data_IF_790855418852
#
_entry.id   IF_790855418852
#
_cell.length_a   1.000
_cell.length_b   1.000
_cell.length_c   1.000
_cell.angle_alpha   90.00
_cell.angle_beta   90.00
_cell.angle_gamma   90.00
#
_symmetry.space_group_name_H-M   'P 1'
#
loop_
_entity.id
_entity.type
_entity.pdbx_description
1 polymer ?
#
# COMPACT_ATOMS: atom_id res chain seq x y z
N UNK A 1 47.97 25.99 -24.95
CA UNK A 1 46.89 24.73 -24.46
C UNK A 1 45.48 24.51 -24.52
N UNK A 2 45.02 23.51 -25.29
CA UNK A 2 43.65 23.47 -25.21
C UNK A 2 43.28 23.21 -23.95
N UNK A 3 42.01 23.66 -24.03
CA UNK A 3 41.27 23.23 -22.47
C UNK A 3 40.25 22.80 -22.68
N UNK A 4 39.76 21.63 -21.65
CA UNK A 4 38.48 21.05 -22.13
C UNK A 4 37.48 21.42 -20.75
N UNK A 5 36.36 21.81 -21.81
CA UNK A 5 34.68 22.33 -21.29
C UNK A 5 34.05 21.64 -21.37
N UNK A 6 33.07 20.71 -20.89
CA UNK A 6 32.08 20.44 -20.51
C UNK A 6 30.60 21.22 -21.56
N UNK A 7 29.93 20.57 -22.33
CA UNK A 7 28.52 21.18 -23.31
C UNK A 7 27.49 21.34 -22.45
N UNK A 8 26.09 21.75 -22.66
CA UNK A 8 25.33 21.81 -22.59
C UNK A 8 24.55 20.34 -22.19
N UNK A 9 25.20 19.48 -22.90
CA UNK A 9 24.71 18.13 -23.42
C UNK A 9 26.02 16.96 -22.99
N UNK A 10 26.68 18.07 -21.81
CA UNK A 10 27.47 16.31 -21.08
C UNK A 10 28.84 16.24 -22.25
N UNK A 11 29.41 16.99 -23.34
CA UNK A 11 29.55 16.43 -24.50
C UNK A 11 31.04 17.12 -23.82
N UNK A 12 32.22 16.31 -24.07
CA UNK A 12 33.46 17.42 -24.19
C UNK A 12 33.82 18.18 -25.22
N UNK A 13 34.18 19.81 -24.91
CA UNK A 13 34.59 20.61 -26.06
C UNK A 13 35.96 21.37 -25.74
N UNK A 14 36.31 21.65 -26.67
CA UNK A 14 37.44 22.00 -26.68
C UNK A 14 37.93 23.32 -26.93
N UNK A 15 38.27 24.30 -25.74
CA UNK A 15 39.06 25.59 -26.33
C UNK A 15 40.01 26.02 -27.29
N UNK A 16 39.94 26.57 -27.85
CA UNK A 16 41.01 27.13 -28.42
C UNK A 16 40.88 28.55 -29.47
N UNK A 17 41.69 29.50 -28.94
CA UNK A 17 41.49 31.44 -30.01
C UNK A 17 40.21 31.05 -29.44
N UNK A 18 39.65 30.90 -28.32
CA UNK A 18 38.35 32.04 -27.81
C UNK A 18 37.06 31.09 -28.22
N UNK A 19 37.16 30.25 -29.09
CA UNK A 19 35.94 29.36 -30.00
C UNK A 19 36.15 27.79 -28.89
N UNK A 20 34.84 27.29 -28.74
CA UNK A 20 34.51 26.15 -28.20
C UNK A 20 33.97 24.66 -29.63
N UNK A 21 34.65 24.19 -29.68
CA UNK A 21 34.51 23.08 -30.73
C UNK A 21 34.01 21.72 -29.94
N UNK A 22 33.47 21.13 -30.52
CA UNK A 22 32.71 19.66 -30.27
C UNK A 22 33.53 19.15 -30.78
N UNK A 23 34.05 17.86 -30.18
CA UNK A 23 35.03 16.36 -30.81
C UNK A 23 33.69 15.37 -31.26
N UNK A 24 34.11 15.53 -32.95
CA UNK A 24 33.30 14.60 -33.64
C UNK A 24 33.96 13.30 -33.40
N UNK A 25 33.21 12.07 -32.92
CA UNK A 25 33.86 10.94 -33.36
C UNK A 25 33.94 10.42 -34.46
N UNK A 26 35.50 10.82 -34.93
CA UNK A 26 35.63 9.43 -36.39
C UNK A 26 35.86 8.23 -36.05
N UNK A 27 35.28 7.73 -36.54
CA UNK A 27 35.67 6.00 -36.84
C UNK A 27 36.75 6.16 -37.65
N UNK A 28 38.15 6.37 -37.63
CA UNK A 28 39.06 5.75 -38.21
C UNK A 28 40.23 6.08 -37.18
N UNK A 29 41.38 5.21 -37.73
CA UNK A 29 42.57 4.76 -36.90
C UNK A 29 43.55 5.86 -37.43
N UNK A 30 43.44 7.64 -37.26
CA UNK A 30 44.37 8.43 -36.83
C UNK A 30 44.14 9.81 -36.22
N UNK A 31 44.42 9.92 -35.09
CA UNK A 31 44.44 11.42 -34.40
C UNK A 31 44.12 12.14 -35.19
N UNK A 32 44.07 12.63 -36.03
CA UNK A 32 43.67 14.14 -36.73
C UNK A 32 42.14 14.95 -36.23
N UNK A 33 42.66 15.86 -35.48
CA UNK A 33 40.95 16.91 -34.77
C UNK A 33 41.21 17.88 -35.87
N UNK A 34 40.02 17.92 -36.72
CA UNK A 34 40.28 18.90 -37.74
C UNK A 34 39.57 20.00 -37.02
N UNK A 35 39.97 21.02 -36.63
CA UNK A 35 39.42 22.53 -36.24
C UNK A 35 38.79 22.87 -37.71
N UNK A 36 37.65 23.30 -37.50
CA UNK A 36 36.57 24.56 -38.21
C UNK A 36 36.63 25.39 -38.32
N UNK A 37 36.92 26.47 -39.37
CA UNK A 37 36.99 28.16 -38.95
C UNK A 37 35.25 28.33 -38.72
N UNK A 38 35.47 29.01 -37.56
CA UNK A 38 34.12 29.80 -37.04
C UNK A 38 33.71 30.70 -37.52
N UNK A 39 32.46 31.00 -38.03
CA UNK A 39 31.91 32.29 -38.66
C UNK A 39 31.77 33.20 -37.64
N UNK A 40 31.49 33.31 -36.03
CA UNK A 40 31.26 33.74 -34.80
C UNK A 40 32.26 34.11 -34.27
N UNK A 41 32.20 35.71 -33.75
CA UNK A 41 33.72 36.73 -33.26
C UNK A 41 33.59 35.53 -32.04
N UNK A 42 35.08 35.51 -31.54
CA UNK A 42 35.61 34.41 -30.38
C UNK A 42 35.07 35.38 -28.97
N UNK A 43 35.01 34.71 -28.10
CA UNK A 43 34.23 35.47 -26.69
C UNK A 43 35.10 35.24 -25.28
N UNK A 44 36.49 35.36 -25.04
CA UNK A 44 37.04 34.38 -23.82
C UNK A 44 36.20 34.89 -22.90
N UNK A 45 34.94 35.70 -22.81
CA UNK A 45 34.23 35.79 -21.41
C UNK A 45 32.89 34.94 -21.51
N UNK A 46 32.66 34.17 -22.56
CA UNK A 46 31.68 33.22 -23.09
C UNK A 46 32.73 31.81 -22.48
N UNK A 47 33.62 31.58 -23.25
CA UNK A 47 34.50 30.47 -22.47
C UNK A 47 34.65 30.23 -21.13
N UNK A 48 34.76 31.62 -20.94
CA UNK A 48 35.33 31.72 -19.27
C UNK A 48 33.91 31.28 -18.37
N UNK A 49 32.90 31.59 -18.42
CA UNK A 49 31.39 31.33 -18.13
C UNK A 49 31.01 30.06 -18.29
N UNK A 50 31.15 29.73 -19.35
CA UNK A 50 31.05 28.05 -19.35
C UNK A 50 31.93 27.07 -18.97
N UNK A 51 33.50 27.79 -18.62
CA UNK A 51 34.34 27.03 -17.28
C UNK A 51 33.49 26.82 -16.15
N UNK A 52 32.59 28.19 -15.48
CA UNK A 52 32.68 28.60 -14.30
C UNK A 52 31.26 27.46 -14.33
N UNK A 53 30.68 27.19 -15.47
CA UNK A 53 29.39 26.50 -15.15
C UNK A 53 29.85 25.14 -15.18
N UNK A 54 30.91 24.81 -16.16
CA UNK A 54 31.39 23.17 -15.47
C UNK A 54 31.75 22.97 -14.15
N UNK A 55 32.45 24.18 -13.72
CA UNK A 55 33.16 23.84 -12.19
C UNK A 55 31.41 23.89 -11.14
N UNK A 56 30.47 24.56 -11.55
CA UNK A 56 29.67 24.19 -10.89
C UNK A 56 28.62 23.08 -10.78
N UNK A 57 28.61 22.20 -11.97
CA UNK A 57 28.16 21.18 -12.06
C UNK A 57 29.01 20.14 -11.61
N UNK A 58 30.15 20.09 -11.55
CA UNK A 58 31.41 19.04 -10.97
C UNK A 58 30.96 18.99 -9.23
N UNK A 59 30.77 20.39 -8.80
CA UNK A 59 30.90 20.23 -7.52
C UNK A 59 29.23 19.97 -6.63
N UNK A 60 28.32 20.74 -8.08
CA UNK A 60 26.95 19.48 -7.59
C UNK A 60 26.77 18.29 -7.29
N UNK A 61 27.81 17.37 -8.30
CA UNK A 61 27.64 16.13 -8.11
C UNK A 61 28.29 15.51 -6.59
N UNK A 62 29.84 16.09 -6.47
CA UNK A 62 30.65 16.12 -5.72
C UNK A 62 30.25 16.35 -4.34
N UNK A 63 28.67 17.13 -3.96
CA UNK A 63 28.68 17.53 -2.51
C UNK A 63 27.30 17.93 -2.33
N UNK A 64 26.76 18.00 -1.39
CA UNK A 64 25.45 18.19 -0.90
C UNK A 64 24.84 19.47 -0.68
N UNK A 65 26.06 20.58 -1.07
CA UNK A 65 25.32 21.85 -1.01
C UNK A 65 24.06 22.51 -1.83
N UNK A 66 23.82 22.98 -0.94
CA UNK A 66 22.10 24.01 -1.86
C UNK A 66 22.61 24.90 -3.20
N UNK A 67 21.83 24.86 -4.06
CA UNK A 67 22.26 25.60 -5.33
C UNK A 67 22.50 26.67 -4.96
N UNK A 68 22.18 27.27 -3.77
CA UNK A 68 22.69 29.06 -3.31
C UNK A 68 24.05 29.05 -3.11
N UNK A 69 24.46 27.95 -2.50
CA UNK A 69 25.59 27.90 -1.60
C UNK A 69 26.84 27.46 -2.64
N UNK A 70 26.34 27.00 -3.80
CA UNK A 70 27.28 26.24 -4.66
C UNK A 70 27.30 27.48 -5.89
N UNK A 71 26.19 28.10 -5.91
CA UNK A 71 26.05 29.91 -6.69
C UNK A 71 27.13 30.53 -6.15
N UNK A 72 27.26 30.98 -4.58
CA UNK A 72 28.00 31.71 -4.23
C UNK A 72 29.86 31.50 -4.08
N UNK A 73 29.76 30.03 -3.75
CA UNK A 73 31.31 29.44 -3.51
C UNK A 73 32.12 29.48 -5.15
N UNK A 74 30.94 28.71 -6.40
CA UNK A 74 31.57 28.93 -7.26
C UNK A 74 31.44 30.42 -8.49
N UNK A 75 30.96 31.32 -8.13
CA UNK A 75 30.65 32.57 -8.62
C UNK A 75 31.81 33.70 -7.73
N UNK A 76 32.44 33.26 -7.01
CA UNK A 76 32.97 34.18 -5.90
C UNK A 76 34.67 34.42 -6.62
N UNK A 77 35.45 35.67 -7.06
CA UNK A 77 36.17 36.34 -7.30
C UNK A 77 35.61 36.30 -9.13
N UNK A 78 35.02 35.69 -9.88
CA UNK A 78 35.01 35.94 -11.45
C UNK A 78 34.69 37.42 -12.21
N UNK A 79 35.18 37.70 -12.56
CA UNK A 79 34.91 39.48 -13.40
C UNK A 79 33.95 39.61 -13.82
N UNK A 80 33.55 40.73 -13.87
CA UNK A 80 32.25 41.31 -14.20
C UNK A 80 31.39 40.92 -14.94
N UNK A 81 32.30 41.12 -16.32
CA UNK A 81 32.04 40.89 -17.72
C UNK A 81 31.91 38.95 -18.04
N UNK A 82 32.30 38.58 -16.69
CA UNK A 82 32.30 37.23 -17.15
C UNK A 82 30.84 36.94 -16.31
N UNK A 83 30.56 37.48 -15.24
CA UNK A 83 29.83 37.23 -14.38
C UNK A 83 28.25 37.45 -15.17
N UNK A 84 28.63 39.11 -15.74
CA UNK A 84 27.17 39.05 -17.15
C UNK A 84 26.46 37.98 -18.02
N UNK A 85 27.70 36.63 -18.40
CA UNK A 85 27.40 35.90 -18.76
C UNK A 85 26.88 34.49 -18.03
N UNK A 86 27.49 34.45 -16.76
CA UNK A 86 26.46 33.72 -15.94
C UNK A 86 25.03 33.36 -15.92
N UNK A 87 24.50 31.91 -15.72
CA UNK A 87 22.91 31.83 -15.68
C UNK A 87 22.80 32.38 -14.08
N UNK A 88 21.11 32.87 -14.28
CA UNK A 88 20.82 33.78 -13.45
C UNK A 88 20.44 32.58 -11.91
N UNK A 89 19.51 32.97 -11.11
CA UNK A 89 19.55 32.29 -10.11
C UNK A 89 18.65 31.05 -9.98
N UNK A 90 17.46 31.04 -11.11
CA UNK A 90 16.76 30.24 -10.87
C UNK A 90 17.43 28.87 -12.59
N UNK A 91 17.84 29.79 -13.00
CA UNK A 91 18.51 28.88 -13.63
C UNK A 91 19.81 27.86 -13.31
N UNK A 92 20.65 28.76 -12.46
CA UNK A 92 21.61 27.52 -11.84
C UNK A 92 20.78 26.46 -10.67
N UNK A 93 19.53 26.65 -10.12
CA UNK A 93 18.82 26.03 -9.50
C UNK A 93 19.01 24.93 -10.10
N UNK A 94 18.26 25.19 -11.79
CA UNK A 94 17.29 24.21 -12.90
C UNK A 94 18.93 23.27 -13.09
N UNK A 95 19.69 23.74 -13.43
CA UNK A 95 21.14 23.10 -14.34
C UNK A 95 21.38 22.17 -12.52
N UNK A 96 21.42 22.11 -10.89
CA UNK A 96 21.89 21.60 -10.69
C UNK A 96 21.12 20.85 -10.08
N UNK A 97 19.71 20.87 -10.02
CA UNK A 97 18.79 19.84 -10.21
C UNK A 97 19.05 18.97 -11.49
N UNK A 98 19.30 19.30 -12.48
CA UNK A 98 19.14 18.87 -13.86
C UNK A 98 20.58 17.35 -13.44
N UNK A 99 21.63 17.70 -13.44
CA UNK A 99 22.91 17.73 -12.82
C UNK A 99 22.70 16.33 -12.10
N UNK A 100 22.33 16.46 -10.57
CA UNK A 100 22.23 15.54 -10.11
C UNK A 100 21.22 14.80 -10.08
N UNK A 101 19.99 15.01 -10.64
CA UNK A 101 18.74 14.07 -11.41
C UNK A 101 19.63 13.29 -12.50
N UNK A 102 20.46 13.54 -13.25
CA UNK A 102 21.32 12.64 -14.37
C UNK A 102 21.98 11.69 -13.75
N UNK A 103 23.04 12.27 -12.53
CA UNK A 103 24.05 11.15 -12.08
C UNK A 103 22.97 10.21 -10.81
N UNK A 104 21.90 10.30 -10.38
CA UNK A 104 20.83 9.39 -10.01
C UNK A 104 19.62 9.26 -10.76
N UNK A 105 19.86 9.32 -12.23
CA UNK A 105 18.71 8.88 -13.14
C UNK A 105 18.54 7.09 -13.04
N UNK A 106 17.28 6.97 -12.29
CA UNK A 106 16.95 5.65 -12.14
C UNK A 106 17.18 4.93 -13.54
N UNK A 107 17.15 3.27 -13.56
CA UNK A 107 17.29 2.82 -14.84
C UNK A 107 15.80 3.13 -15.74
N UNK A 108 16.17 2.76 -17.24
CA UNK A 108 14.86 2.91 -18.32
C UNK A 108 13.91 1.81 -17.45
N UNK A 109 12.64 2.79 -17.26
CA UNK A 109 11.55 1.30 -17.51
C UNK A 109 11.31 -0.11 -18.29
N UNK A 110 11.29 -1.12 -18.04
CA UNK A 110 11.11 -1.77 -19.38
C UNK A 110 9.68 -1.69 -20.25
N UNK A 111 9.38 -2.31 -20.94
CA UNK A 111 8.28 -2.28 -21.42
C UNK A 111 6.92 -3.04 -20.88
N UNK A 112 7.84 -4.47 -20.87
CA UNK A 112 7.36 -5.96 -19.53
C UNK A 112 8.23 -6.12 -18.75
N UNK A 113 7.14 -6.98 -17.70
CA UNK A 113 7.96 -7.96 -17.05
C UNK A 113 8.79 -8.51 -17.49
N UNK A 114 8.86 -9.40 -18.84
CA UNK A 114 10.03 -10.57 -18.92
C UNK A 114 11.05 -9.25 -19.49
N UNK A 115 11.81 -8.20 -19.73
CA UNK A 115 12.61 -7.54 -19.88
C UNK A 115 13.54 -6.91 -18.21
N UNK A 116 12.46 -6.82 -17.39
CA UNK A 116 12.60 -6.11 -16.36
C UNK A 116 14.31 -6.95 -15.25
N UNK A 117 14.88 -6.11 -15.00
CA UNK A 117 16.05 -6.12 -14.49
C UNK A 117 16.16 -5.40 -12.89
N UNK A 118 16.39 -5.74 -11.99
CA UNK A 118 16.06 -5.18 -10.78
C UNK A 118 17.92 -5.03 -10.26
N UNK A 119 18.86 -3.61 -10.90
CA UNK A 119 19.90 -3.29 -9.99
C UNK A 119 20.07 -3.89 -8.52
N UNK A 120 21.10 -4.37 -8.24
CA UNK A 120 21.61 -4.98 -6.71
C UNK A 120 21.17 -3.25 -5.64
N UNK A 121 21.16 -2.16 -6.18
CA UNK A 121 21.24 -0.91 -5.03
C UNK A 121 19.41 -0.72 -4.71
N UNK A 122 18.64 -1.68 -6.01
CA UNK A 122 17.31 -1.62 -5.61
C UNK A 122 16.83 -3.07 -4.82
N UNK A 123 17.97 -4.12 -4.62
CA UNK A 123 17.60 -5.05 -3.77
C UNK A 123 18.01 -5.18 -2.49
N UNK A 124 18.39 -4.48 -2.50
CA UNK A 124 19.42 -4.01 -0.93
C UNK A 124 18.79 -2.91 0.20
N UNK A 125 19.11 -3.06 1.21
CA UNK A 125 18.66 -2.13 2.61
C UNK A 125 19.71 -1.76 3.36
N UNK A 126 19.97 -0.51 3.49
CA UNK A 126 20.85 -0.06 4.21
C UNK A 126 20.18 0.66 5.86
N UNK A 127 19.98 -0.31 6.46
CA UNK A 127 19.76 0.09 8.24
C UNK A 127 20.76 1.65 8.58
N UNK A 128 21.94 1.50 8.36
CA UNK A 128 22.85 2.38 9.02
C UNK A 128 24.19 1.85 8.56
N UNK A 129 25.49 2.60 8.90
CA UNK A 129 26.56 2.58 8.52
C UNK A 129 26.86 1.30 8.66
N UNK A 130 27.18 0.44 7.45
CA UNK A 130 27.93 -0.77 7.52
C UNK A 130 26.89 -1.63 7.83
N UNK A 131 25.48 -1.61 8.10
CA UNK A 131 24.88 -2.85 7.91
C UNK A 131 23.91 -2.68 6.65
N UNK A 132 24.19 -3.96 6.18
CA UNK A 132 23.34 -3.89 4.76
C UNK A 132 22.27 -5.24 4.65
N UNK A 133 21.31 -5.21 4.52
CA UNK A 133 20.54 -6.54 4.44
C UNK A 133 19.79 -6.65 3.06
N UNK A 134 19.62 -7.79 2.59
CA UNK A 134 18.45 -8.10 1.61
C UNK A 134 17.31 -7.14 2.15
N UNK A 135 16.78 -6.65 0.75
CA UNK A 135 15.10 -5.85 0.39
C UNK A 135 13.76 -6.86 -0.93
N UNK A 136 14.82 -7.24 -1.55
CA UNK A 136 14.05 -7.75 -2.12
C UNK A 136 14.08 -9.39 -1.81
N UNK A 137 12.88 -9.78 -0.95
CA UNK A 137 13.02 -11.11 -0.59
C UNK A 137 12.74 -12.03 -1.28
N UNK A 138 11.99 -12.00 -1.83
CA UNK A 138 11.68 -12.85 -3.34
C UNK A 138 11.20 -11.95 -4.67
N UNK A 139 11.95 -12.91 -6.13
CA UNK A 139 11.37 -12.57 -6.90
C UNK A 139 10.94 -14.17 -7.93
N UNK A 140 9.67 -13.83 -8.20
CA UNK A 140 9.24 -15.43 -8.47
C UNK A 140 9.53 -15.41 -10.04
N UNK A 141 10.46 -14.84 -10.64
CA UNK A 141 11.21 -14.78 -12.04
C UNK A 141 9.75 -14.84 -12.97
N UNK A 142 9.97 -14.69 -13.98
CA UNK A 142 8.91 -14.84 -15.11
C UNK A 142 8.48 -15.85 -15.23
N UNK A 143 6.68 -15.89 -15.04
CA UNK A 143 6.11 -17.35 -15.55
C UNK A 143 4.90 -16.89 -16.55
N UNK A 144 4.24 -18.33 -17.29
CA UNK A 144 3.18 -18.06 -18.05
C UNK A 144 1.48 -18.21 -17.07
N UNK A 145 0.43 -17.49 -16.77
CA UNK A 145 -0.54 -18.01 -16.99
C UNK A 145 -1.46 -17.21 -17.49
N UNK A 146 -2.44 -17.98 -18.31
CA UNK A 146 -3.90 -17.69 -19.30
C UNK A 146 -2.99 -17.25 -20.29
N UNK A 147 -1.83 -18.02 -20.80
CA UNK A 147 -1.77 -16.64 -22.31
C UNK A 147 -0.93 -15.16 -21.56
N UNK A 148 -0.73 -14.96 -20.46
CA UNK A 148 0.19 -13.76 -20.11
C UNK A 148 1.14 -13.86 -19.47
N UNK A 149 1.82 -13.11 -19.31
CA UNK A 149 3.39 -13.21 -18.81
C UNK A 149 3.19 -12.46 -17.11
N UNK A 150 3.69 -13.38 -16.16
CA UNK A 150 3.41 -12.52 -15.10
C UNK A 150 4.37 -12.41 -13.89
N UNK A 151 5.27 -12.20 -13.01
CA UNK A 151 5.85 -11.94 -12.28
C UNK A 151 5.36 -10.98 -11.09
N UNK A 152 5.81 -11.92 -9.49
CA UNK A 152 5.83 -11.06 -8.31
C UNK A 152 7.32 -10.38 -7.93
N UNK A 153 7.14 -9.74 -7.24
CA UNK A 153 8.38 -9.05 -6.74
C UNK A 153 8.02 -8.81 -5.44
N UNK A 154 8.83 -9.50 -4.07
CA UNK A 154 8.50 -8.96 -2.74
C UNK A 154 9.62 -8.32 -2.27
N UNK A 155 9.05 -7.17 -1.31
CA UNK A 155 9.82 -6.62 -0.66
C UNK A 155 9.66 -6.48 1.05
N UNK A 156 10.43 -6.25 1.65
CA UNK A 156 10.53 -6.16 2.94
C UNK A 156 11.83 -6.77 3.24
N UNK A 157 12.35 -6.56 4.73
CA UNK A 157 13.53 -6.70 5.61
C UNK A 157 13.84 -8.38 5.57
N UNK A 158 15.01 -8.83 5.27
CA UNK A 158 15.50 -10.36 5.44
C UNK A 158 15.58 -10.21 6.74
N UNK A 159 15.55 -9.26 7.99
CA UNK A 159 15.95 -9.49 9.40
C UNK A 159 14.37 -9.63 9.86
N UNK A 160 13.23 -9.44 8.93
CA UNK A 160 12.11 -9.87 9.67
C UNK A 160 11.62 -11.32 9.87
N UNK A 161 12.69 -12.32 9.11
CA UNK A 161 12.26 -13.44 9.28
C UNK A 161 12.71 -14.35 10.44
N UNK A 162 13.76 -13.35 11.88
CA UNK A 162 13.94 -13.64 12.68
C UNK A 162 12.75 -13.82 13.83
N UNK A 163 11.93 -13.37 12.96
CA UNK A 163 10.55 -13.20 14.14
C UNK A 163 9.28 -13.59 13.55
N UNK A 164 9.52 -14.15 12.43
CA UNK A 164 8.39 -14.95 11.78
C UNK A 164 7.52 -16.23 12.11
N UNK A 165 7.91 -16.64 13.17
CA UNK A 165 7.34 -17.33 14.05
C UNK A 165 6.88 -16.76 15.10
N UNK A 166 6.85 -15.53 15.47
CA UNK A 166 5.99 -14.33 15.98
C UNK A 166 4.65 -13.78 15.62
N UNK A 167 4.95 -14.31 14.17
CA UNK A 167 3.70 -13.51 12.93
C UNK A 167 2.65 -14.31 12.89
N UNK A 168 1.79 -14.62 14.12
CA UNK A 168 0.50 -15.11 14.60
C UNK A 168 -0.60 -14.57 13.86
N UNK A 169 -0.76 -13.17 14.34
CA UNK A 169 -1.67 -12.04 14.04
C UNK A 169 -1.55 -11.24 12.51
N UNK A 170 -1.85 -11.59 11.53
CA UNK A 170 -1.88 -11.11 9.88
C UNK A 170 -2.95 -10.23 9.31
N UNK A 171 -2.83 -9.10 9.07
CA UNK A 171 -2.91 -8.10 8.17
C UNK A 171 -2.77 -8.00 6.98
N UNK A 172 -3.89 -8.38 5.70
CA UNK A 172 -3.64 -8.56 4.38
C UNK A 172 -4.51 -7.03 3.88
N UNK A 173 -3.44 -6.59 2.84
CA UNK A 173 -4.44 -5.77 2.03
C UNK A 173 -4.18 -5.56 0.59
N UNK A 174 -4.86 -5.09 -0.19
CA UNK A 174 -4.50 -4.67 -1.70
C UNK A 174 -4.52 -2.98 -1.83
N UNK A 175 -3.90 -2.70 -2.88
CA UNK A 175 -4.05 -1.15 -3.28
C UNK A 175 -3.54 -1.49 -4.63
N UNK A 176 -4.45 -0.36 -5.42
CA UNK A 176 -4.10 0.17 -6.73
C UNK A 176 -3.31 1.38 -7.36
N UNK A 177 -3.78 2.06 -6.45
CA UNK A 177 -3.47 3.97 -6.89
C UNK A 177 -1.69 4.12 -6.81
N UNK A 178 -1.14 2.72 -6.20
CA UNK A 178 0.39 3.62 -5.70
C UNK A 178 1.26 2.15 -6.58
N UNK A 179 0.49 0.82 -7.41
CA UNK A 179 1.28 0.47 -7.80
C UNK A 179 2.01 1.00 -9.29
N UNK A 180 3.14 0.61 -9.41
CA UNK A 180 3.87 1.10 -10.34
C UNK A 180 3.33 -0.01 -11.84
N UNK A 181 3.56 0.69 -12.66
CA UNK A 181 3.32 0.31 -14.05
C UNK A 181 4.20 -1.16 -14.14
N UNK A 182 3.38 -2.16 -14.96
CA UNK A 182 3.75 -3.60 -15.27
C UNK A 182 2.74 -4.63 -13.88
N UNK A 183 2.75 -3.72 -12.92
CA UNK A 183 1.72 -4.45 -11.67
C UNK A 183 0.28 -3.50 -11.66
N UNK A 184 -0.14 -4.68 -11.30
CA UNK A 184 -1.67 -4.39 -11.25
C UNK A 184 -1.82 -3.94 -9.67
N UNK A 185 -1.09 -4.56 -8.72
CA UNK A 185 -1.01 -3.71 -7.56
C UNK A 185 -0.25 -3.81 -6.82
N UNK A 186 -0.32 -3.63 -5.33
CA UNK A 186 0.42 -3.19 -4.52
C UNK A 186 -0.27 -4.26 -3.23
N UNK A 187 0.10 -5.56 -2.83
CA UNK A 187 -0.41 -6.17 -1.61
C UNK A 187 0.70 -6.07 -0.57
N UNK A 188 0.19 -5.58 0.51
CA UNK A 188 0.70 -5.61 2.08
C UNK A 188 0.30 -6.20 2.62
N UNK A 189 1.44 -6.53 3.67
CA UNK A 189 1.12 -7.77 4.54
C UNK A 189 1.87 -7.26 6.03
N UNK A 190 1.23 -6.85 7.13
CA UNK A 190 1.76 -6.70 7.90
C UNK A 190 1.08 -7.75 9.02
N UNK A 191 2.25 -7.15 10.73
CA UNK A 191 2.25 -8.46 11.38
C UNK A 191 1.83 -7.86 12.74
N UNK A 192 1.59 -8.11 13.74
CA UNK A 192 1.34 -7.79 15.44
C UNK A 192 2.82 -8.69 15.58
N UNK A 193 3.47 -7.54 16.44
CA UNK A 193 4.41 -8.08 17.47
C UNK A 193 4.22 -7.49 18.78
N UNK A 194 4.07 -8.55 19.64
CA UNK A 194 3.60 -8.10 21.35
C UNK A 194 1.62 -8.01 21.11
N UNK A 195 1.41 -6.98 22.29
CA UNK A 195 -0.13 -7.36 22.20
C UNK A 195 -0.58 -6.19 21.59
N UNK A 196 -0.01 -5.15 20.82
CA UNK A 196 -0.54 -3.90 20.37
C UNK A 196 0.29 -3.12 19.12
N UNK A 197 1.03 -3.32 19.18
CA UNK A 197 2.52 -3.16 17.76
C UNK A 197 1.89 -4.26 16.58
N UNK A 198 2.08 -3.10 15.70
CA UNK A 198 1.39 -3.79 13.38
C UNK A 198 2.57 -3.24 13.00
N UNK A 199 3.34 -4.09 12.14
CA UNK A 199 4.70 -3.97 11.35
C UNK A 199 4.44 -4.58 9.98
N UNK A 200 4.38 -3.35 9.18
CA UNK A 200 4.19 -4.15 7.96
C UNK A 200 5.56 -4.92 7.57
N UNK A 201 5.69 -6.14 7.25
CA UNK A 201 6.56 -7.14 6.92
C UNK A 201 6.97 -7.16 5.52
N UNK A 202 6.15 -7.51 5.34
CA UNK A 202 6.40 -7.12 3.14
C UNK A 202 5.52 -6.56 2.29
N UNK A 203 5.80 -6.68 1.52
CA UNK A 203 4.94 -5.78 0.16
C UNK A 203 5.53 -6.59 -0.92
N UNK A 204 4.04 -6.56 -1.68
CA UNK A 204 4.01 -7.81 -3.03
C UNK A 204 3.55 -6.75 -3.98
N UNK A 205 4.36 -6.54 -5.39
CA UNK A 205 4.19 -6.25 -6.51
C UNK A 205 3.52 -7.31 -7.50
N UNK A 206 2.36 -7.36 -7.61
CA UNK A 206 1.42 -8.86 -8.07
C UNK A 206 1.18 -7.81 -9.53
N UNK A 207 1.30 -8.93 -10.80
CA UNK A 207 0.60 -8.74 -12.01
C UNK A 207 -0.49 -9.20 -12.36
N UNK A 208 -1.47 -9.83 -11.52
CA UNK A 208 -2.96 -10.12 -11.43
C UNK A 208 -3.21 -9.86 -10.16
N UNK A 209 -4.80 -10.35 -9.85
CA UNK A 209 -5.67 -10.98 -8.90
C UNK A 209 -6.18 -12.27 -9.21
N UNK A 210 -5.68 -12.82 -9.78
CA UNK A 210 -5.26 -14.38 -9.57
C UNK A 210 -5.36 -15.30 -8.42
N UNK A 211 -6.17 -16.49 -8.05
CA UNK A 211 -6.07 -17.19 -6.98
C UNK A 211 -4.56 -17.98 -6.84
N UNK A 212 -4.24 -18.31 -8.44
CA UNK A 212 -2.97 -18.53 -8.64
C UNK A 212 -1.90 -17.70 -8.53
N UNK A 213 -1.72 -16.49 -8.69
CA UNK A 213 -1.11 -15.50 -8.42
C UNK A 213 -0.93 -14.94 -6.81
N UNK A 214 -2.11 -14.81 -6.13
CA UNK A 214 -1.58 -15.04 -4.69
C UNK A 214 -1.67 -16.26 -4.30
N UNK A 215 -1.77 -17.18 -4.05
CA UNK A 215 -1.45 -18.62 -3.53
C UNK A 215 0.61 -18.20 -3.80
N UNK A 216 0.81 -18.19 -5.17
CA UNK A 216 2.22 -18.13 -5.26
C UNK A 216 2.84 -17.08 -4.10
N UNK A 217 2.43 -16.09 -4.33
CA UNK A 217 2.79 -14.80 -3.50
C UNK A 217 2.88 -15.56 -1.94
N UNK A 218 2.12 -16.54 -1.37
CA UNK A 218 2.00 -16.92 -0.01
C UNK A 218 3.30 -18.16 -0.12
N UNK A 219 2.83 -19.19 -1.09
CA UNK A 219 4.25 -19.80 -1.28
C UNK A 219 6.15 -19.27 -1.05
N UNK A 220 6.14 -18.20 -1.93
CA UNK A 220 7.17 -17.21 -2.11
C UNK A 220 7.80 -16.62 -0.28
N UNK A 221 6.35 -16.21 -0.01
CA UNK A 221 7.05 -15.79 1.64
C UNK A 221 7.03 -16.97 2.63
N UNK A 222 6.59 -17.91 2.18
CA UNK A 222 6.93 -19.40 3.25
C UNK A 222 7.80 -20.38 3.02
N UNK A 223 8.69 -19.75 1.45
CA UNK A 223 10.07 -20.03 1.15
C UNK A 223 11.05 -19.26 1.77
N UNK A 224 11.07 -17.93 2.04
CA UNK A 224 11.97 -16.66 2.48
C UNK A 224 11.91 -16.75 3.59
N UNK A 225 10.86 -17.62 4.41
CA UNK A 225 10.48 -17.25 5.86
C UNK A 225 9.68 -18.68 6.15
N UNK A 226 10.78 -19.58 6.72
CA UNK A 226 10.10 -20.99 6.93
C UNK A 226 9.28 -21.23 8.32
N UNK A 227 9.30 -20.26 9.25
CA UNK A 227 8.54 -20.06 10.41
C UNK A 227 7.36 -19.74 10.01
N UNK A 228 6.93 -19.26 8.99
CA UNK A 228 6.36 -18.19 8.95
C UNK A 228 4.96 -19.17 9.17
N UNK A 229 3.49 -19.32 10.22
CA UNK A 229 2.61 -19.90 10.27
C UNK A 229 1.46 -19.05 11.24
N UNK A 230 0.57 -18.21 10.24
CA UNK A 230 -0.33 -17.02 10.94
C UNK A 230 -0.80 -18.10 11.71
N UNK A 231 -1.71 -17.81 12.98
CA UNK A 231 -3.13 -18.18 13.46
C UNK A 231 -4.44 -17.25 12.64
N UNK A 232 -4.17 -16.45 12.49
CA UNK A 232 -5.04 -15.29 11.57
C UNK A 232 -4.51 -14.90 10.92
N UNK A 233 -5.66 -14.56 9.57
CA UNK A 233 -4.76 -13.85 8.83
C UNK A 233 -6.37 -12.88 7.90
N UNK A 234 -6.39 -11.85 8.20
CA UNK A 234 -7.33 -10.18 8.37
C UNK A 234 -7.05 -9.61 7.04
N UNK A 235 -8.06 -9.87 5.90
CA UNK A 235 -8.33 -9.73 4.42
C UNK A 235 -9.42 -9.06 4.46
N UNK A 236 -9.53 -8.54 2.85
CA UNK A 236 -11.16 -7.99 2.36
C UNK A 236 -11.73 -8.86 1.89
N UNK A 237 -12.72 -8.77 1.27
CA UNK A 237 -13.95 -10.00 0.80
C UNK A 237 -13.62 -10.18 -0.93
N UNK A 238 -12.69 -10.19 -1.30
CA UNK A 238 -11.51 -11.06 -2.36
C UNK A 238 -11.54 -12.54 -2.38
N UNK A 239 -12.28 -13.22 -3.04
CA UNK A 239 -12.38 -14.63 -2.81
C UNK A 239 -11.11 -15.32 -3.41
N UNK A 240 -10.43 -14.82 -5.02
CA UNK A 240 -9.12 -15.45 -5.06
C UNK A 240 -8.22 -15.41 -3.84
N UNK A 241 -8.12 -14.35 -3.26
CA UNK A 241 -7.13 -13.90 -1.86
C UNK A 241 -8.00 -14.98 -0.81
N UNK A 242 -8.70 -14.92 -0.57
CA UNK A 242 -9.30 -16.12 0.67
C UNK A 242 -9.26 -17.80 0.54
N UNK A 243 -9.64 -17.85 -0.97
CA UNK A 243 -8.97 -19.42 -1.25
C UNK A 243 -7.64 -19.52 -0.89
N UNK A 244 -6.59 -18.89 -1.74
CA UNK A 244 -5.18 -18.81 -1.52
C UNK A 244 -5.13 -18.67 -0.42
N UNK A 245 -5.10 -18.05 0.77
CA UNK A 245 -4.93 -18.28 2.32
C UNK A 245 -5.71 -20.11 2.67
N UNK A 246 -6.55 -20.18 2.54
CA UNK A 246 -7.48 -21.65 2.68
C UNK A 246 -6.37 -22.49 2.08
N UNK A 247 -5.77 -22.40 1.00
CA UNK A 247 -4.96 -23.54 0.47
C UNK A 247 -3.67 -23.48 1.27
N UNK A 248 -2.99 -22.14 1.08
CA UNK A 248 -1.54 -22.32 1.53
C UNK A 248 -1.68 -22.56 3.30
N UNK A 249 -2.52 -22.08 3.96
CA UNK A 249 -2.66 -21.93 5.31
C UNK A 249 -3.83 -22.39 6.21
N UNK A 250 -4.13 -23.83 5.62
CA UNK A 250 -5.38 -24.47 6.20
C UNK A 250 -5.94 -24.81 7.69
N UNK A 251 -4.78 -24.37 8.30
CA UNK A 251 -5.42 -24.13 10.20
C UNK A 251 -5.72 -22.45 10.19
N UNK A 252 -5.39 -22.07 9.44
CA UNK A 252 -5.57 -20.31 9.57
C UNK A 252 -6.88 -19.75 9.49
N UNK A 253 -7.44 -19.21 10.49
CA UNK A 253 -8.16 -18.36 10.92
C UNK A 253 -8.40 -17.32 9.92
N UNK A 254 -9.06 -17.14 8.87
CA UNK A 254 -9.54 -15.97 7.94
C UNK A 254 -10.94 -15.20 8.53
N UNK A 255 -9.76 -13.89 8.43
CA UNK A 255 -10.83 -12.71 9.30
C UNK A 255 -11.46 -11.70 8.36
N UNK A 256 -12.59 -11.55 7.76
CA UNK A 256 -12.59 -10.44 6.83
C UNK A 256 -13.53 -9.50 7.16
N UNK A 257 -13.10 -8.35 7.00
CA UNK A 257 -13.08 -6.90 7.72
C UNK A 257 -14.06 -6.38 8.03
N UNK A 258 -14.59 -6.11 8.94
CA UNK A 258 -16.28 -5.63 8.99
C UNK A 258 -16.28 -4.12 8.50
N UNK A 259 -15.35 -3.13 8.00
CA UNK A 259 -15.05 -1.73 7.48
C UNK A 259 -15.40 -2.33 6.20
N UNK A 260 -14.75 -3.56 5.47
CA UNK A 260 -15.37 -3.92 4.34
C UNK A 260 -16.72 -4.58 3.73
N UNK A 261 -17.17 -4.65 4.92
CA UNK A 261 -18.80 -5.58 4.86
C UNK A 261 -19.37 -4.10 4.98
N UNK A 262 -19.75 -3.37 5.53
CA UNK A 262 -20.16 -1.74 5.75
C UNK A 262 -20.08 -1.24 4.53
N UNK A 263 -18.62 -1.38 3.71
CA UNK A 263 -18.62 -0.59 2.74
C UNK A 263 -19.14 -0.98 1.37
N UNK A 264 -18.93 -2.29 1.67
CA UNK A 264 -19.80 -3.43 0.09
C UNK A 264 -21.63 -3.01 0.33
N UNK A 265 -22.09 -2.75 1.72
CA UNK A 265 -23.07 -2.38 1.62
C UNK A 265 -23.93 -0.90 1.43
N UNK A 266 -22.78 0.25 1.68
CA UNK A 266 -23.01 1.17 0.92
C UNK A 266 -22.75 0.87 -0.71
N UNK A 267 -21.87 0.79 -1.28
CA UNK A 267 -21.61 -0.09 -2.50
C UNK A 267 -23.41 -0.15 -3.05
N UNK A 268 -23.72 -0.94 -2.57
CA UNK A 268 -25.09 -1.47 -2.77
C UNK A 268 -26.13 -0.88 -2.85
N UNK A 269 -26.35 -0.09 -1.60
CA UNK A 269 -27.39 1.48 -1.40
C UNK A 269 -27.27 2.06 -3.05
N UNK A 270 -25.91 2.44 -3.27
CA UNK A 270 -25.64 3.54 -4.53
C UNK A 270 -25.99 2.89 -5.31
N UNK A 271 -25.85 1.38 -5.66
CA UNK A 271 -26.74 0.37 -7.34
C UNK A 271 -27.73 0.71 -7.15
N UNK A 272 -28.77 0.88 -5.81
CA UNK A 272 -30.01 0.86 -6.04
C UNK A 272 -30.83 2.07 -5.62
N UNK A 273 -29.59 3.12 -5.61
CA UNK A 273 -30.35 4.86 -5.90
C UNK A 273 -30.31 5.35 -4.46
N UNK A 274 -30.37 4.50 -3.32
CA UNK A 274 -30.66 4.72 -1.95
C UNK A 274 -29.80 5.50 -1.38
N UNK A 275 -28.39 5.78 -1.74
CA UNK A 275 -27.27 6.57 -0.78
C UNK A 275 -28.18 8.51 -0.51
N UNK A 276 -28.80 8.76 -1.15
CA UNK A 276 -29.03 10.02 -0.58
C UNK A 276 -29.50 9.97 0.61
N UNK A 277 -31.28 9.27 0.00
CA UNK A 277 -31.43 9.08 1.59
C UNK A 277 -30.99 8.60 2.55
N UNK A 278 -29.69 7.37 2.62
CA UNK A 278 -28.78 6.86 3.62
C UNK A 278 -28.02 8.20 4.66
N UNK A 279 -28.04 9.07 3.49
CA UNK A 279 -27.34 10.24 4.01
C UNK A 279 -28.09 11.78 4.59
N UNK A 280 -29.41 11.56 4.06
CA UNK A 280 -30.63 12.48 4.71
C UNK A 280 -31.25 12.41 5.22
N UNK A 281 -31.88 11.18 5.65
CA UNK A 281 -32.65 10.60 6.77
C UNK A 281 -31.63 9.49 7.53
N UNK A 282 -31.82 9.79 9.46
CA UNK A 282 -30.95 9.20 10.42
C UNK A 282 -31.62 7.80 10.58
N UNK A 283 -33.41 7.81 10.07
CA UNK A 283 -33.74 6.44 10.93
C UNK A 283 -33.20 5.18 9.55
N UNK A 284 -33.60 5.53 8.24
CA UNK A 284 -33.54 5.08 7.53
C UNK A 284 -31.57 4.67 7.28
N UNK A 285 -30.76 5.38 7.73
CA UNK A 285 -29.30 5.33 7.62
C UNK A 285 -29.26 4.20 8.97
N UNK A 286 -29.89 4.00 10.01
CA UNK A 286 -29.85 3.38 11.44
C UNK A 286 -30.29 1.91 10.99
N UNK A 287 -31.76 1.90 10.42
CA UNK A 287 -31.81 0.80 9.79
C UNK A 287 -30.99 0.03 8.64
N UNK A 288 -30.32 0.43 8.13
CA UNK A 288 -29.41 -0.10 7.10
C UNK A 288 -28.41 -0.57 7.89
N UNK A 289 -27.69 -0.10 8.79
CA UNK A 289 -26.65 -0.32 9.67
C UNK A 289 -27.15 -1.78 10.41
N UNK A 290 -28.18 -1.56 10.74
CA UNK A 290 -29.15 -3.25 11.76
C UNK A 290 -28.68 -4.82 10.82
N UNK A 291 -28.54 -4.35 9.23
CA UNK A 291 -28.03 -5.42 7.98
C UNK A 291 -26.71 -5.39 8.87
N UNK A 292 -25.55 -4.78 8.64
CA UNK A 292 -24.28 -5.42 8.97
C UNK A 292 -24.31 -5.26 10.50
N UNK A 293 -25.34 -5.19 11.30
CA UNK A 293 -25.19 -5.23 12.78
C UNK A 293 -25.13 -6.96 13.36
N UNK A 294 -25.50 -7.33 12.31
CA UNK A 294 -25.46 -9.09 12.23
C UNK A 294 -24.84 -9.41 12.62
N UNK A 295 -23.41 -9.16 12.10
CA UNK A 295 -22.05 -9.33 12.52
C UNK A 295 -21.54 -9.28 13.45
N UNK A 296 -22.39 -8.88 14.63
CA UNK A 296 -22.08 -8.88 15.82
C UNK A 296 -23.06 -9.79 16.77
N UNK A 297 -24.01 -10.63 16.43
CA UNK A 297 -24.27 -11.42 16.75
C UNK A 297 -24.02 -12.68 16.55
N UNK A 298 -24.08 -13.95 17.87
CA UNK A 298 -23.85 -15.45 17.86
C UNK A 298 -24.37 -15.75 16.22
N UNK A 299 -23.53 -17.10 15.46
CA UNK A 299 -24.20 -17.38 14.24
C UNK A 299 -25.27 -17.93 14.02
N UNK A 300 -25.47 -18.80 15.31
CA UNK A 300 -26.74 -19.13 15.40
C UNK A 300 -28.07 -18.51 15.92
N UNK A 301 -27.76 -16.94 15.79
CA UNK A 301 -28.67 -16.24 15.78
C UNK A 301 -28.95 -15.57 14.45
N UNK A 302 -28.33 -15.92 13.76
CA UNK A 302 -28.75 -15.16 12.50
C UNK A 302 -30.15 -15.56 12.14
N UNK A 303 -30.61 -16.69 11.75
CA UNK A 303 -32.06 -17.35 11.41
C UNK A 303 -33.18 -15.99 12.07
N UNK A 304 -33.33 -15.91 13.71
CA UNK A 304 -34.03 -14.79 14.40
C UNK A 304 -33.95 -13.70 14.12
N UNK A 305 -32.73 -13.38 13.53
CA UNK A 305 -32.21 -11.97 13.33
C UNK A 305 -32.78 -11.48 12.01
N UNK A 306 -32.46 -12.31 10.88
CA UNK A 306 -33.01 -11.97 9.23
C UNK A 306 -34.39 -12.09 9.50
N UNK A 307 -35.43 -12.99 10.00
CA UNK A 307 -36.76 -13.06 10.42
C UNK A 307 -37.17 -11.69 10.87
N UNK A 308 -36.56 -11.11 12.00
CA UNK A 308 -37.04 -9.98 13.13
C UNK A 308 -36.85 -8.71 12.01
N UNK A 309 -35.79 -9.10 11.12
CA UNK A 309 -34.82 -7.75 10.48
C UNK A 309 -36.25 -7.54 9.14
N UNK A 310 -36.37 -8.75 8.28
CA UNK A 310 -37.28 -8.78 7.30
C UNK A 310 -39.20 -8.21 7.43
N UNK A 311 -39.56 -8.37 9.13
CA UNK A 311 -40.79 -7.80 9.18
C UNK A 311 -40.39 -6.23 10.11
N UNK A 312 -39.65 -5.60 10.50
CA UNK A 312 -38.97 -4.36 10.77
C UNK A 312 -38.52 -3.40 10.25
N UNK A 313 -37.96 -3.64 8.85
CA UNK A 313 -37.04 -2.94 8.19
C UNK A 313 -37.71 -2.20 6.98
N UNK A 314 -37.85 -0.79 6.81
CA UNK A 314 -38.24 -0.26 5.89
C UNK A 314 -38.58 -0.84 4.62
N UNK A 315 -39.44 -1.25 3.61
CA UNK A 315 -39.54 -1.84 2.33
C UNK A 315 -38.62 -1.74 1.60
N UNK A 316 -38.00 -0.36 1.27
CA UNK A 316 -36.83 0.07 0.54
C UNK A 316 -36.05 -0.27 0.84
N UNK A 317 -35.43 -1.06 2.11
CA UNK A 317 -34.11 -1.53 2.44
C UNK A 317 -34.19 -3.51 1.97
N UNK A 318 -35.43 -3.87 1.51
CA UNK A 318 -36.42 -5.17 1.19
C UNK A 318 -34.61 -5.91 0.31
N UNK A 319 -34.29 -5.29 -0.87
CA UNK A 319 -33.34 -5.88 -1.77
C UNK A 319 -32.11 -5.69 -1.10
N UNK A 320 -31.62 -4.77 -0.46
CA UNK A 320 -30.18 -4.75 0.59
C UNK A 320 -30.49 -6.11 1.14
N UNK A 321 -31.36 -6.15 2.06
CA UNK A 321 -31.21 -7.57 3.19
C UNK A 321 -31.40 -8.38 1.93
N UNK A 322 -32.30 -8.68 0.89
CA UNK A 322 -31.46 -9.92 0.11
C UNK A 322 -30.24 -10.15 -0.32
N UNK A 323 -29.59 -8.85 -0.66
CA UNK A 323 -28.30 -9.05 -1.05
C UNK A 323 -27.41 -9.78 -0.61
N UNK A 324 -27.98 -9.29 1.03
CA UNK A 324 -27.47 -9.38 2.22
C UNK A 324 -27.35 -11.20 2.64
N UNK A 325 -28.16 -11.63 2.59
CA UNK A 325 -29.02 -13.06 2.46
C UNK A 325 -28.02 -13.82 1.51
N UNK A 326 -28.06 -13.66 0.24
CA UNK A 326 -27.59 -14.41 -0.88
C UNK A 326 -26.16 -14.64 -0.62
N UNK A 327 -25.48 -13.28 -0.36
CA UNK A 327 -24.02 -13.04 -0.15
C UNK A 327 -23.07 -13.81 1.22
N UNK A 328 -23.71 -13.38 2.37
CA UNK A 328 -23.32 -13.74 3.58
C UNK A 328 -24.10 -14.71 4.54
N UNK A 329 -25.38 -14.91 4.20
CA UNK A 329 -25.85 -15.78 5.53
C UNK A 329 -26.53 -17.03 4.45
N UNK A 330 -26.94 -17.27 3.51
CA UNK A 330 -27.28 -17.56 2.48
C UNK A 330 -29.02 -17.70 3.39
N UNK A 331 -30.03 -18.58 2.15
CA UNK A 331 -31.39 -18.82 2.36
C UNK A 331 -31.63 -20.00 2.96
N UNK A 332 -32.68 -19.35 4.12
CA UNK A 332 -33.35 -20.31 4.84
C UNK A 332 -33.82 -21.94 4.09
N UNK A 333 -34.10 -22.82 3.99
CA UNK A 333 -34.56 -23.76 2.93
C UNK A 333 -35.80 -24.32 4.32
N UNK A 334 -36.75 -24.54 3.68
CA UNK A 334 -38.03 -25.48 4.36
C UNK A 334 -37.51 -26.32 5.46
N UNK A 335 -36.20 -26.86 5.40
CA UNK A 335 -35.93 -27.81 6.34
C UNK A 335 -35.19 -27.15 7.63
N UNK A 336 -35.28 -26.38 7.25
CA UNK A 336 -34.47 -24.92 8.80
C UNK A 336 -32.91 -24.98 8.53
N UNK A 337 -32.44 -25.65 7.72
CA UNK A 337 -31.19 -25.31 7.34
C UNK A 337 -30.51 -23.94 6.19
N UNK A 338 -29.31 -23.71 6.17
CA UNK A 338 -29.23 -22.44 5.38
C UNK A 338 -28.58 -23.00 4.04
N UNK A 339 -28.56 -22.41 2.56
CA UNK A 339 -27.73 -22.53 1.80
C UNK A 339 -26.56 -22.34 1.69
N UNK A 340 -25.64 -22.61 1.29
CA UNK A 340 -24.11 -22.12 1.63
C UNK A 340 -23.94 -20.69 0.48
N UNK A 341 -23.69 -19.37 1.38
CA UNK A 341 -23.46 -18.36 0.57
C UNK A 341 -21.98 -18.06 0.25
N UNK A 342 -21.32 -17.01 -0.64
CA UNK A 342 -20.21 -16.58 -0.99
C UNK A 342 -19.37 -16.38 0.26
N UNK A 343 -19.96 -15.94 1.15
CA UNK A 343 -18.68 -15.27 1.95
C UNK A 343 -19.40 -16.28 3.31
N UNK A 344 -19.36 -17.34 3.88
CA UNK A 344 -19.52 -17.94 5.22
C UNK A 344 -19.72 -17.16 6.72
N UNK A 345 -20.71 -17.37 7.47
CA UNK A 345 -20.60 -16.45 8.34
C UNK A 345 -19.33 -16.32 9.02
N UNK A 346 -18.54 -17.21 9.17
CA UNK A 346 -17.39 -17.59 10.27
C UNK A 346 -16.04 -16.82 9.62
N UNK A 347 -16.21 -16.13 8.01
CA UNK A 347 -15.48 -15.04 7.61
C UNK A 347 -15.86 -13.83 8.31
N UNK A 348 -16.83 -13.24 8.64
CA UNK A 348 -17.57 -12.10 8.76
C UNK A 348 -17.81 -11.82 10.18
N UNK A 349 -18.37 -12.62 10.65
CA UNK A 349 -18.99 -12.32 12.48
C UNK A 349 -17.43 -11.87 13.18
N UNK A 350 -18.08 -10.67 13.91
CA UNK A 350 -17.53 -10.19 14.80
C UNK A 350 -17.62 -10.74 16.23
N UNK A 351 -18.45 -11.30 16.72
CA UNK A 351 -19.02 -11.72 18.06
C UNK A 351 -18.31 -11.78 18.93
N UNK A 352 -17.56 -13.34 18.76
CA UNK A 352 -16.56 -14.19 19.41
C UNK A 352 -15.10 -12.62 19.78
N UNK A 353 -14.69 -12.09 18.50
CA UNK A 353 -13.54 -11.11 18.39
C UNK A 353 -14.01 -10.15 18.97
N UNK A 354 -15.45 -9.77 19.18
CA UNK A 354 -15.65 -8.21 20.03
C UNK A 354 -15.63 -8.76 21.47
N UNK A 355 -15.71 -9.78 21.61
CA UNK A 355 -15.78 -10.62 23.62
C UNK A 355 -14.46 -10.57 23.78
N UNK A 356 -14.22 -11.29 23.28
CA UNK A 356 -12.02 -11.67 23.07
C UNK A 356 -11.22 -9.81 22.94
N UNK A 357 -11.93 -8.94 22.75
CA UNK A 357 -11.17 -7.30 22.66
C UNK A 357 -10.28 -7.58 21.15
N UNK A 358 -10.48 -8.54 20.65
CA UNK A 358 -10.00 -8.88 19.05
C UNK A 358 -9.82 -8.21 18.11
N UNK A 359 -9.51 -7.88 17.06
CA UNK A 359 -9.35 -6.75 15.88
C UNK A 359 -10.40 -6.97 15.33
N UNK A 360 -11.72 -6.26 14.79
CA UNK A 360 -12.81 -6.52 14.11
C UNK A 360 -12.54 -5.91 12.91
N UNK A 361 -11.30 -4.96 11.96
CA UNK A 361 -11.00 -4.23 10.84
C UNK A 361 -10.15 -5.01 10.86
N UNK A 362 -9.42 -4.56 9.27
CA UNK A 362 -8.18 -4.63 8.53
C UNK A 362 -7.65 -2.82 8.81
N UNK A 363 -7.85 -1.90 9.96
CA UNK A 363 -7.27 -0.55 9.54
C UNK A 363 -5.79 -0.32 9.49
N UNK A 364 -5.27 -1.28 9.92
CA UNK A 364 -3.93 -1.50 9.91
C UNK A 364 -3.39 -1.11 8.44
N UNK A 365 -3.86 -2.07 8.11
CA UNK A 365 -3.49 -2.22 6.52
C UNK A 365 -3.87 -0.98 5.92
N UNK A 366 -5.35 -0.34 6.33
CA UNK A 366 -5.65 0.83 5.19
C UNK A 366 -4.99 1.87 5.59
N UNK A 367 -4.46 2.03 6.77
CA UNK A 367 -3.53 3.17 7.06
C UNK A 367 -2.26 3.24 6.87
N UNK A 368 -1.86 1.68 6.66
CA UNK A 368 -0.07 1.76 5.98
C UNK A 368 -0.24 2.16 4.40
N UNK A 369 -1.26 2.12 3.66
CA UNK A 369 -1.75 2.59 2.55
C UNK A 369 -1.93 3.88 2.47
N UNK A 370 -2.41 4.68 2.69
CA UNK A 370 -2.81 6.22 3.63
C UNK A 370 -1.39 6.60 3.38
N UNK A 371 -1.09 6.26 4.24
CA UNK A 371 0.56 6.95 4.68
C UNK A 371 1.68 6.36 3.46
N UNK A 372 1.64 5.15 2.87
CA UNK A 372 2.41 5.28 1.79
C UNK A 372 2.02 6.20 0.54
N UNK A 373 0.69 6.18 0.18
CA UNK A 373 0.02 7.00 -0.37
C UNK A 373 0.56 8.71 -0.94
N UNK A 374 0.70 8.80 0.76
CA UNK A 374 1.09 10.43 1.42
C UNK A 374 2.24 10.78 0.78
N UNK A 375 3.36 9.09 0.72
CA UNK A 375 4.72 9.20 0.93
C UNK A 375 5.07 9.36 -0.63
N UNK A 376 4.34 8.86 -1.53
CA UNK A 376 4.44 8.97 -2.90
C UNK A 376 4.17 10.13 -3.24
N UNK A 377 3.18 10.88 -3.19
CA UNK A 377 2.90 11.98 -3.56
C UNK A 377 2.42 11.97 -4.59
N UNK A 378 2.21 10.81 -5.49
CA UNK A 378 1.53 10.94 -6.80
C UNK A 378 0.76 9.37 -7.08
N UNK A 379 -0.45 9.09 -7.48
CA UNK A 379 -0.88 7.67 -8.23
C UNK A 379 0.07 7.02 -9.62
N UNK A 380 0.26 5.62 -9.20
CA UNK A 380 1.36 4.93 -10.14
C UNK A 380 2.87 5.44 -10.37
N UNK A 381 3.48 5.61 -9.04
CA UNK A 381 4.84 5.57 -8.90
C UNK A 381 5.36 5.05 -10.18
N UNK A 382 6.56 5.58 -10.43
CA UNK A 382 7.88 4.22 -11.46
C UNK A 382 8.33 3.54 -10.07
N UNK A 383 8.66 2.03 -10.80
CA UNK A 383 8.99 0.91 -9.84
C UNK A 383 10.73 2.05 -9.19
N UNK A 384 11.29 2.48 -9.61
CA UNK A 384 12.68 2.45 -8.76
C UNK A 384 12.06 3.70 -7.76
N UNK A 385 10.97 5.43 -7.98
CA UNK A 385 10.34 5.47 -7.35
C UNK A 385 9.76 4.61 -6.05
N UNK A 386 8.99 3.86 -6.34
CA UNK A 386 8.17 2.99 -5.43
C UNK A 386 9.10 2.52 -4.24
N UNK A 387 10.56 1.32 -4.79
CA UNK A 387 11.30 1.01 -3.91
C UNK A 387 11.67 2.01 -3.06
N UNK A 388 12.21 2.99 -3.82
CA UNK A 388 13.23 3.93 -2.64
C UNK A 388 12.34 4.48 -1.91
N UNK A 389 10.80 4.99 -1.95
CA UNK A 389 10.05 5.40 -1.54
C UNK A 389 9.64 4.12 -0.04
N UNK A 390 9.58 2.99 -0.63
CA UNK A 390 9.27 1.63 0.47
C UNK A 390 10.86 1.90 1.60
N UNK A 391 12.25 2.25 1.05
CA UNK A 391 13.25 1.99 2.02
C UNK A 391 13.08 3.04 2.57
N UNK A 392 12.62 4.50 2.06
CA UNK A 392 12.74 5.45 3.49
C UNK A 392 11.68 5.35 3.97
N UNK A 393 10.47 4.67 3.81
CA UNK A 393 8.99 4.72 4.71
C UNK A 393 9.55 3.22 6.01
N UNK A 394 10.40 2.57 5.54
CA UNK A 394 10.96 1.04 6.24
C UNK A 394 11.84 1.70 7.15
N UNK A 395 13.11 3.08 7.13
CA UNK A 395 13.64 3.42 8.29
C UNK A 395 12.92 3.99 9.12
N UNK A 396 11.67 4.61 9.06
CA UNK A 396 10.72 5.04 9.73
C UNK A 396 10.17 4.37 10.80
N UNK A 397 9.97 2.59 9.74
CA UNK A 397 9.27 1.28 10.90
C UNK A 397 10.40 1.23 11.71
N UNK A 398 11.86 0.83 11.35
CA UNK A 398 12.94 0.66 12.20
C UNK A 398 13.09 1.63 13.12
N UNK A 399 12.91 2.79 13.31
CA UNK A 399 12.46 3.57 14.76
C UNK A 399 11.41 2.83 15.51
N UNK A 400 10.18 2.70 14.95
CA UNK A 400 8.84 2.44 15.96
C UNK A 400 9.31 0.96 16.49
N UNK A 401 10.05 0.10 15.22
CA UNK A 401 10.81 -1.17 15.80
C UNK A 401 11.49 -1.14 17.24
N UNK A 402 12.31 0.12 17.08
CA UNK A 402 13.41 0.64 18.16
C UNK A 402 12.19 0.48 19.57
N UNK A 403 11.47 1.04 19.19
CA UNK A 403 10.39 2.03 20.14
C UNK A 403 10.00 0.66 21.10
N UNK A 404 9.08 -0.27 20.31
CA UNK A 404 8.99 -1.22 20.73
C UNK A 404 10.04 -2.45 21.59
N UNK A 405 10.93 -2.55 20.55
CA UNK A 405 12.05 -3.14 21.54
C UNK A 405 12.90 -2.67 22.97
N UNK A 406 12.09 -1.18 23.14
CA UNK A 406 12.75 -0.67 24.20
C UNK A 406 11.21 -0.56 25.71
N UNK A 407 10.85 -1.85 24.81
CA UNK A 407 9.34 -1.77 26.08
C UNK A 407 8.13 -0.55 25.91
N UNK A 408 8.46 0.59 25.20
CA UNK A 408 7.06 1.40 25.01
C UNK A 408 5.99 0.97 24.23
N UNK A 409 5.06 1.24 24.53
CA UNK A 409 3.28 1.18 24.23
C UNK A 409 3.59 1.99 22.60
N UNK A 410 2.51 1.56 21.84
CA UNK A 410 2.25 2.17 20.54
C UNK A 410 1.31 3.21 20.90
N UNK A 411 0.95 4.24 19.88
CA UNK A 411 0.36 5.61 20.11
C UNK A 411 -1.23 4.62 20.26
N UNK A 412 -1.51 5.22 21.40
CA UNK A 412 -3.48 4.41 21.80
C UNK A 412 -4.05 5.67 20.63
N UNK A 413 -4.94 4.77 20.05
CA UNK A 413 -6.53 4.78 19.45
C UNK A 413 -6.74 6.35 19.81
N UNK A 414 -7.76 7.20 19.18
CA UNK A 414 -8.13 8.16 19.75
C UNK A 414 -9.90 8.12 20.79
N UNK A 415 -9.77 8.96 21.29
CA UNK A 415 -10.40 8.30 22.58
C UNK A 415 -11.88 8.28 22.22
N UNK A 416 -12.47 9.42 21.05
CA UNK A 416 -13.62 8.76 20.23
C UNK A 416 -13.83 7.23 19.83
N UNK A 417 -13.01 7.01 18.90
CA UNK A 417 -12.79 5.19 18.76
C UNK A 417 -12.96 4.37 20.03
N UNK A 418 -12.23 4.65 21.10
CA UNK A 418 -11.91 3.68 22.35
C UNK A 418 -13.34 3.19 22.89
N UNK A 419 -14.26 4.72 23.37
CA UNK A 419 -15.21 4.63 23.83
C UNK A 419 -15.99 3.62 23.06
N UNK A 420 -16.38 4.35 21.54
CA UNK A 420 -17.06 2.86 20.94
C UNK A 420 -16.81 1.61 20.91
N UNK A 421 -15.40 1.27 21.09
CA UNK A 421 -15.35 -0.01 21.19
C UNK A 421 -15.86 -0.28 22.94
N UNK A 422 -15.52 0.42 23.78
CA UNK A 422 -16.23 -0.27 25.09
C UNK A 422 -17.85 -0.14 24.84
N UNK A 423 -18.44 0.45 24.31
CA UNK A 423 -20.05 0.45 24.24
C UNK A 423 -20.29 -0.77 23.40
N UNK A 424 -19.74 -1.17 22.35
CA UNK A 424 -19.58 -1.95 21.40
C UNK A 424 -19.99 -3.79 21.76
N UNK A 425 -18.62 -3.39 22.91
CA UNK A 425 -17.91 -4.61 23.95
C UNK A 425 -18.91 -4.42 25.13
N UNK A 426 -19.60 -3.53 25.75
CA UNK A 426 -20.98 -4.11 26.81
C UNK A 426 -21.84 -4.34 26.00
N UNK A 427 -22.13 -3.97 24.72
CA UNK A 427 -24.17 -4.54 23.90
C UNK A 427 -23.52 -5.80 24.17
N UNK A 428 -22.25 -5.63 23.00
CA UNK A 428 -22.42 -7.46 22.67
C UNK A 428 -22.11 -8.51 24.19
N UNK A 429 -21.60 -7.94 24.98
CA UNK A 429 -21.54 -9.14 26.33
C UNK A 429 -22.87 -9.60 27.06
N UNK A 430 -23.43 -8.41 26.89
CA UNK A 430 -25.05 -8.63 27.68
C UNK A 430 -25.90 -8.95 26.77
N UNK A 431 -25.83 -8.94 25.56
CA UNK A 431 -26.25 -9.72 24.86
C UNK A 431 -26.99 -11.49 25.21
N UNK A 432 -28.15 -11.68 25.06
CA UNK A 432 -28.43 -13.32 25.60
C UNK A 432 -29.16 -13.86 24.05
N UNK A 433 -28.12 -15.11 23.71
CA UNK A 433 -28.73 -16.14 22.48
C UNK A 433 -29.71 -16.38 22.63
N UNK A 434 -31.08 -15.86 21.38
CA UNK A 434 -31.87 -16.44 21.21
C UNK A 434 -31.66 -18.46 20.84
N UNK A 435 -31.13 -18.67 19.93
CA UNK A 435 -30.39 -19.76 19.75
C UNK A 435 -29.70 -20.48 20.29
N UNK A 436 -29.98 -21.95 21.24
CA UNK A 436 -28.90 -22.41 21.58
C UNK A 436 -28.50 -23.58 21.06
N UNK A 437 -29.13 -23.84 20.07
CA UNK A 437 -28.91 -25.15 19.25
C UNK A 437 -27.39 -24.91 18.18
N UNK A 438 -27.84 -25.88 16.80
CA UNK A 438 -26.96 -26.39 16.14
C UNK A 438 -26.87 -24.32 14.93
N UNK A 439 -25.63 -23.86 15.21
CA UNK A 439 -25.34 -22.82 14.71
C UNK A 439 -26.13 -22.40 13.08
N UNK A 440 -26.18 -23.86 12.72
CA UNK A 440 -26.59 -23.98 11.45
C UNK A 440 -27.68 -23.84 11.02
N UNK A 441 -28.97 -24.59 11.90
CA UNK A 441 -29.85 -24.95 11.86
C UNK A 441 -30.85 -24.16 12.92
N UNK A 442 -32.44 -24.12 12.51
CA UNK A 442 -33.09 -22.93 13.49
C UNK A 442 -34.26 -23.63 13.16
N UNK A 443 -35.05 -23.97 14.24
CA UNK A 443 -36.42 -24.58 13.76
C UNK A 443 -37.75 -23.68 13.59
N UNK A 444 -37.77 -23.53 12.88
CA UNK A 444 -39.03 -22.65 11.96
C UNK A 444 -40.09 -22.06 12.28
N UNK A 445 -40.75 -23.09 13.18
CA UNK A 445 -41.39 -23.45 14.81
C UNK A 445 -41.25 -23.15 16.05
N UNK A 446 -40.39 -23.02 16.33
CA UNK A 446 -39.80 -21.75 17.46
C UNK A 446 -40.27 -20.43 17.57
N UNK A 447 -40.82 -20.22 18.79
CA UNK A 447 -41.50 -19.13 19.26
C UNK A 447 -39.98 -18.18 19.90
N UNK A 448 -39.76 -16.71 19.20
CA UNK A 448 -38.84 -16.05 20.07
C UNK A 448 -39.49 -14.59 19.85
N UNK A 449 -38.92 -13.82 20.91
CA UNK A 449 -39.22 -12.47 20.99
C UNK A 449 -37.88 -11.66 20.27
N UNK A 450 -38.78 -11.14 19.01
CA UNK A 450 -37.84 -10.33 17.88
C UNK A 450 -37.19 -8.96 18.66
N UNK A 451 -38.31 -8.61 19.78
CA UNK A 451 -37.63 -6.79 20.55
C UNK A 451 -36.09 -7.13 20.76
N UNK A 452 -35.79 -8.23 21.93
CA UNK A 452 -34.02 -8.04 21.95
C UNK A 452 -33.26 -7.98 21.08
N UNK A 453 -33.68 -8.51 19.67
CA UNK A 453 -33.21 -8.71 18.75
C UNK A 453 -32.55 -7.37 17.77
N UNK A 454 -33.66 -6.77 18.11
CA UNK A 454 -34.37 -5.19 17.10
C UNK A 454 -32.96 -4.07 18.11
N UNK A 455 -33.28 -4.31 19.50
CA UNK A 455 -32.61 -3.40 20.70
C UNK A 455 -31.34 -3.48 20.62
N UNK A 456 -30.61 -4.59 20.35
CA UNK A 456 -29.38 -5.06 20.18
C UNK A 456 -29.11 -4.42 18.79
N UNK A 457 -29.28 -4.50 17.74
CA UNK A 457 -28.57 -3.95 16.44
C UNK A 457 -29.21 -2.72 15.91
N UNK A 458 -30.44 -2.07 16.62
CA UNK A 458 -30.00 -0.63 16.91
C UNK A 458 -29.23 0.00 17.90
N UNK A 459 -29.19 -0.75 18.94
CA UNK A 459 -27.27 -0.24 19.71
C UNK A 459 -26.58 -0.14 19.41
N UNK A 460 -26.49 -1.22 18.04
CA UNK A 460 -25.26 -1.51 18.10
C UNK A 460 -24.80 -0.36 16.58
N UNK A 461 -26.02 0.27 16.04
CA UNK A 461 -25.84 1.09 14.88
C UNK A 461 -25.28 2.15 15.02
N UNK A 462 -26.03 2.53 16.43
CA UNK A 462 -25.19 4.12 16.98
C UNK A 462 -24.00 4.05 16.74
N UNK A 463 -23.06 2.88 17.80
CA UNK A 463 -21.51 3.36 18.05
C UNK A 463 -20.89 2.54 16.67
N UNK A 464 -20.92 2.64 15.59
CA UNK A 464 -19.98 2.26 14.41
C UNK A 464 -20.30 3.40 13.29
N UNK A 465 -19.96 4.77 13.08
CA UNK A 465 -20.02 5.06 11.63
C UNK A 465 -18.74 4.85 10.94
N UNK A 466 -18.90 4.20 10.20
CA UNK A 466 -17.65 3.49 9.18
C UNK A 466 -17.83 4.34 7.82
N UNK A 467 -17.92 5.53 8.01
CA UNK A 467 -17.64 6.24 7.11
C UNK A 467 -15.65 6.53 6.48
N UNK A 468 -15.51 6.72 5.29
CA UNK A 468 -14.25 6.72 5.13
C UNK A 468 -13.67 8.08 5.19
#
# INVERSE_FOLDING_TARGET
MAAEILSERGRTKLNYNGFLYLFRKIKSRRNCKEITIHSCPASAENVEAKKVVTSLKRRAVGTMETPAILRATTFENIPTPVLARLPNKDATKKIVKRVRQKEDAPPAMPNNVAQLQLPEDYQTYKRSEGREERFLLADSEVYEENNQMHRILIFGRESHGNWANDMKDVFADGTFIISPPLFQQVYAILSRRGDRWVFPVAYALLTSKSEATYTRMWELIKNVWSEFSPNSISTDYEMAAINSIRTCFPRCEIRCCLFHLVRNMKKKLSEFGLMQRYRNDPIFAAQSRWITSMAFLPIGDLTPAIISLDRNLMQELQPIMDWFVMNYTGRILHNGYRTVPMFVPELWNVYNRTLEGADRTNNFAESAHRKLQRAFSCSHPTLWKFIETLKREQKARDAEMALFIAGHNPPQKARKYRAADERILALTATYQPVNIGDPFYFDLNQVFYEQPIIDFLSGLSHNYEMDP
#
